data_IF_846013517873
#
_entry.id   IF_846013517873
#
_cell.length_a   1.000
_cell.length_b   1.000
_cell.length_c   1.000
_cell.angle_alpha   90.00
_cell.angle_beta   90.00
_cell.angle_gamma   90.00
#
_symmetry.space_group_name_H-M   'P 1'
#
loop_
_entity.id
_entity.type
_entity.pdbx_description
1 polymer ?
#
# COMPACT_ATOMS: atom_id res chain seq x y z
N UNK A 1 -14.54 21.94 -2.82
CA UNK A 1 -14.01 20.40 -2.67
C UNK A 1 -12.54 20.12 -3.20
N UNK A 2 -11.83 21.00 -3.81
CA UNK A 2 -10.30 20.80 -4.10
C UNK A 2 -9.91 20.66 -2.94
N UNK A 3 -9.82 21.52 -1.95
CA UNK A 3 -8.99 21.98 -1.09
C UNK A 3 -9.52 20.80 0.73
N UNK A 4 -10.98 20.34 0.63
CA UNK A 4 -11.45 18.93 1.58
C UNK A 4 -10.14 18.19 0.75
N UNK A 5 -10.40 17.71 0.01
CA UNK A 5 -9.68 16.48 -1.10
C UNK A 5 -8.20 16.71 -0.66
N UNK A 6 -7.37 17.69 -0.95
CA UNK A 6 -5.71 17.83 -0.88
C UNK A 6 -5.82 17.71 -0.01
N UNK A 7 -6.38 18.27 1.61
CA UNK A 7 -6.00 18.54 3.06
C UNK A 7 -6.34 16.87 3.71
N UNK A 8 -7.09 15.92 2.97
CA UNK A 8 -7.32 14.24 3.45
C UNK A 8 -5.94 13.63 2.73
N UNK A 9 -5.79 13.67 1.63
CA UNK A 9 -4.56 13.32 0.96
C UNK A 9 -3.40 13.79 1.68
N UNK A 10 -3.11 14.75 2.61
CA UNK A 10 -2.27 15.11 2.62
C UNK A 10 -1.96 14.85 4.83
N UNK A 11 -3.08 13.95 5.13
CA UNK A 11 -3.10 13.59 6.26
C UNK A 11 -3.03 12.17 6.38
N UNK A 12 -3.02 11.48 7.47
CA UNK A 12 -2.93 9.86 7.69
C UNK A 12 -3.58 9.76 9.67
N UNK A 13 -3.15 10.99 10.19
CA UNK A 13 -4.47 11.21 11.09
C UNK A 13 -5.60 11.10 11.63
N UNK A 14 -5.96 10.15 12.25
CA UNK A 14 -7.69 10.05 12.38
C UNK A 14 -8.32 11.39 12.93
N UNK A 15 -7.59 12.28 13.70
CA UNK A 15 -8.55 13.36 14.52
C UNK A 15 -8.54 14.21 13.29
N UNK A 16 -7.26 14.26 12.82
CA UNK A 16 -7.21 15.75 11.46
C UNK A 16 -8.27 15.12 10.15
N UNK A 17 -8.57 13.94 10.16
CA UNK A 17 -9.66 13.39 9.07
C UNK A 17 -10.81 13.95 9.60
N UNK A 18 -11.39 13.21 11.38
CA UNK A 18 -12.64 13.81 11.76
C UNK A 18 -12.86 15.27 12.25
N UNK A 19 -11.92 16.67 12.11
CA UNK A 19 -11.93 17.68 11.76
C UNK A 19 -12.39 18.06 10.34
N UNK A 20 -11.39 17.54 8.97
CA UNK A 20 -12.01 18.23 8.27
C UNK A 20 -13.26 17.87 7.37
N UNK A 21 -13.67 16.29 8.21
CA UNK A 21 -15.28 15.69 8.33
C UNK A 21 -16.17 17.11 8.59
N UNK A 22 -15.30 17.57 10.01
CA UNK A 22 -17.12 18.55 10.52
C UNK A 22 -16.24 19.89 9.51
N UNK A 23 -15.20 20.08 9.46
CA UNK A 23 -15.14 21.66 8.66
C UNK A 23 -16.32 21.59 7.56
N UNK A 24 -16.24 20.35 6.57
CA UNK A 24 -16.37 20.54 5.51
C UNK A 24 -17.68 20.00 5.19
N UNK A 25 -18.59 19.20 6.14
CA UNK A 25 -19.43 18.06 6.12
C UNK A 25 -21.00 18.44 5.54
N UNK A 26 -20.95 19.88 5.86
CA UNK A 26 -22.65 21.30 5.27
C UNK A 26 -22.30 22.21 4.29
N UNK A 27 -21.16 21.88 3.61
CA UNK A 27 -20.56 23.26 3.04
C UNK A 27 -20.54 22.79 1.36
N UNK A 28 -21.26 21.46 1.04
CA UNK A 28 -21.54 21.61 -0.76
C UNK A 28 -22.68 21.24 -0.61
N UNK A 29 -23.00 22.12 -1.74
CA UNK A 29 -24.68 22.37 -1.95
C UNK A 29 -25.08 21.41 -3.51
N UNK A 30 -23.79 20.78 -3.86
CA UNK A 30 -24.40 19.67 -4.81
C UNK A 30 -24.44 18.09 -4.50
N UNK A 31 -25.15 17.50 -4.72
CA UNK A 31 -25.59 15.97 -3.52
C UNK A 31 -24.33 15.14 -4.36
N UNK A 32 -23.81 14.98 -5.78
CA UNK A 32 -22.94 14.29 -5.87
C UNK A 32 -21.37 14.94 -5.52
N UNK A 33 -21.43 16.43 -5.22
CA UNK A 33 -20.19 16.44 -4.47
C UNK A 33 -19.99 16.24 -3.41
N UNK A 34 -21.27 16.24 -2.66
CA UNK A 34 -21.08 15.68 -0.82
C UNK A 34 -21.29 14.47 -1.07
N UNK A 35 -21.67 13.28 -1.77
CA UNK A 35 -21.56 12.25 -1.91
C UNK A 35 -20.03 11.71 -2.12
N UNK A 36 -19.08 11.97 -3.38
CA UNK A 36 -17.87 12.34 -3.14
C UNK A 36 -17.17 12.28 -2.19
N UNK A 37 -17.08 13.86 -1.27
CA UNK A 37 -16.44 14.10 -0.23
C UNK A 37 -16.45 13.22 1.02
N UNK A 38 -18.13 12.58 0.85
CA UNK A 38 -18.02 10.97 2.27
C UNK A 38 -17.09 10.47 2.09
N UNK A 39 -17.62 9.62 0.33
CA UNK A 39 -16.19 8.49 0.52
C UNK A 39 -14.94 8.86 0.28
N UNK A 40 -14.36 9.99 0.29
CA UNK A 40 -13.28 10.52 0.47
C UNK A 40 -12.79 10.68 1.97
N UNK A 41 -14.09 10.76 2.92
CA UNK A 41 -13.36 10.88 4.13
C UNK A 41 -13.30 9.30 4.89
N UNK A 42 -14.53 8.60 4.16
CA UNK A 42 -14.51 6.98 4.69
C UNK A 42 -13.25 6.45 4.04
N UNK A 43 -12.59 6.86 3.05
CA UNK A 43 -11.11 5.98 2.61
C UNK A 43 -10.46 6.39 3.08
N UNK A 44 -10.20 7.82 3.42
CA UNK A 44 -9.09 8.23 4.56
C UNK A 44 -8.88 7.33 5.78
N UNK A 45 -10.42 7.23 6.49
CA UNK A 45 -10.72 6.95 8.21
C UNK A 45 -9.64 5.62 7.92
N UNK A 46 -10.13 5.23 6.91
CA UNK A 46 -10.14 3.99 6.31
C UNK A 46 -8.36 3.49 6.25
N UNK A 47 -7.71 4.27 5.67
CA UNK A 47 -6.36 4.51 5.78
C UNK A 47 -5.71 5.02 6.44
N UNK A 48 -6.18 5.62 7.69
CA UNK A 48 -5.62 5.81 9.15
C UNK A 48 -4.66 4.95 9.81
N UNK A 49 -3.37 5.84 10.25
CA UNK A 49 -2.30 4.86 10.91
C UNK A 49 -2.76 4.49 12.17
N UNK A 50 -2.87 2.86 12.39
CA UNK A 50 -3.43 2.39 12.96
C UNK A 50 -4.73 1.43 13.21
N UNK A 51 -5.27 1.92 12.02
CA UNK A 51 -6.56 0.60 11.84
C UNK A 51 -6.00 -0.30 10.95
N UNK A 52 -7.03 -0.96 11.34
CA UNK A 52 -6.50 -2.43 10.47
C UNK A 52 -6.55 -2.63 8.99
N UNK A 53 -5.46 -2.81 8.09
CA UNK A 53 -5.30 -2.71 6.91
C UNK A 53 -6.21 -3.89 6.29
N UNK A 54 -7.08 -2.97 5.28
CA UNK A 54 -8.27 -3.59 4.65
C UNK A 54 -7.74 -4.86 4.18
N UNK A 55 -8.00 -6.49 4.16
CA UNK A 55 -7.54 -7.76 3.80
C UNK A 55 -8.02 -7.39 2.06
N UNK A 56 -7.15 -8.31 1.60
CA UNK A 56 -6.98 -8.36 -0.15
C UNK A 56 -6.83 -9.42 -0.44
N UNK A 57 -7.37 -10.05 -1.74
CA UNK A 57 -6.96 -11.30 -2.37
C UNK A 57 -6.31 -11.16 -3.60
N UNK A 58 -4.60 -11.75 -3.58
CA UNK A 58 -3.83 -11.80 -4.85
C UNK A 58 -3.54 -12.92 -5.24
N UNK A 59 -2.98 -13.55 -6.58
CA UNK A 59 -2.47 -14.65 -6.67
C UNK A 59 -0.79 -14.86 -6.90
N UNK A 60 -0.47 -15.56 -7.02
CA UNK A 60 1.02 -15.85 -6.98
C UNK A 60 0.96 -16.19 -8.25
N UNK A 61 2.63 -16.78 -8.93
CA UNK A 61 2.94 -16.89 -9.76
C UNK A 61 2.46 -18.48 -10.42
N UNK A 62 2.24 -19.44 -9.17
CA UNK A 62 1.76 -20.80 -9.30
C UNK A 62 0.03 -20.67 -9.82
N UNK A 63 -0.19 -19.69 -9.41
CA UNK A 63 -1.88 -19.45 -9.51
C UNK A 63 -2.83 -19.34 -7.91
N UNK A 64 -1.68 -19.74 -7.17
CA UNK A 64 -2.53 -19.75 -5.72
C UNK A 64 -2.64 -18.50 -5.02
N UNK A 65 -4.28 -18.14 -4.85
CA UNK A 65 -4.72 -17.33 -3.66
C UNK A 65 -4.56 -17.23 -2.74
N UNK A 66 -3.52 -16.23 -2.16
CA UNK A 66 -2.98 -15.59 -1.11
C UNK A 66 -3.75 -14.37 -0.43
N UNK A 67 -4.38 -14.27 0.21
CA UNK A 67 -4.73 -13.24 1.71
C UNK A 67 -3.79 -12.58 2.46
N UNK A 68 -3.45 -10.70 2.49
CA UNK A 68 -2.95 -10.31 3.22
C UNK A 68 -3.27 -10.97 5.03
N UNK A 69 -4.59 -11.29 5.30
CA UNK A 69 -4.35 -12.06 6.35
C UNK A 69 -3.62 -13.19 6.90
N UNK A 70 -3.36 -14.13 5.73
CA UNK A 70 -2.36 -15.17 5.91
C UNK A 70 -1.09 -14.59 6.38
N UNK A 71 -0.58 -13.46 6.83
CA UNK A 71 0.67 -12.70 7.08
C UNK A 71 0.17 -12.07 8.38
N UNK A 72 -0.72 -12.63 9.34
CA UNK A 72 -0.83 -12.08 10.77
C UNK A 72 0.57 -13.00 11.83
N UNK A 73 0.51 -11.70 12.11
CA UNK A 73 2.02 -12.58 13.21
C UNK A 73 3.37 -11.65 12.34
N UNK A 74 3.44 -11.37 11.39
CA UNK A 74 4.69 -10.96 10.89
C UNK A 74 4.06 -9.58 10.81
N UNK A 75 5.49 -8.73 10.32
CA UNK A 75 5.69 -7.22 9.59
C UNK A 75 5.26 -7.30 8.28
N UNK A 76 4.36 -6.81 7.65
CA UNK A 76 4.50 -7.26 6.13
C UNK A 76 4.36 -5.57 5.51
N UNK A 77 5.45 -5.41 4.44
CA UNK A 77 6.23 -4.48 3.29
C UNK A 77 5.40 -4.91 1.93
N UNK A 78 4.95 -3.53 1.31
CA UNK A 78 4.04 -3.89 0.14
C UNK A 78 5.01 -3.02 -0.52
N UNK A 79 5.33 -3.25 -1.63
CA UNK A 79 5.81 -2.22 -3.24
C UNK A 79 4.81 -2.56 -3.77
N UNK A 80 3.91 -1.37 -4.08
CA UNK A 80 2.79 -1.56 -5.27
C UNK A 80 2.98 -0.88 -6.32
N UNK A 81 2.98 -2.02 -7.50
CA UNK A 81 3.93 -1.69 -9.00
C UNK A 81 3.52 -2.24 -9.47
N UNK A 82 4.06 -2.08 -11.31
CA UNK A 82 3.29 -2.38 -12.36
C UNK A 82 4.47 -2.71 -13.50
N UNK A 83 4.31 -3.53 -14.22
CA UNK A 83 5.45 -3.42 -15.22
C UNK A 83 5.60 -2.35 -16.32
N UNK A 84 4.79 -1.22 -16.74
CA UNK A 84 4.70 -0.34 -17.50
C UNK A 84 5.35 0.63 -16.71
N UNK A 85 5.14 0.45 -15.35
CA UNK A 85 5.45 1.76 -14.18
C UNK A 85 7.04 2.46 -14.74
N UNK A 86 7.56 2.70 -15.21
CA UNK A 86 9.18 3.21 -15.23
C UNK A 86 9.80 3.37 -13.93
N UNK A 87 9.31 4.52 -13.32
CA UNK A 87 9.54 5.08 -11.45
C UNK A 87 9.49 3.86 -10.99
N UNK A 88 8.89 2.29 -10.85
CA UNK A 88 8.68 1.68 -9.86
C UNK A 88 9.85 0.63 -10.48
N UNK A 89 10.20 0.45 -11.81
CA UNK A 89 11.57 -0.48 -12.20
C UNK A 89 12.99 0.21 -11.67
N UNK A 90 13.09 1.69 -11.18
CA UNK A 90 14.16 1.74 -10.75
C UNK A 90 13.78 2.19 -9.03
N UNK A 91 12.76 1.65 -8.72
CA UNK A 91 12.61 1.70 -7.18
C UNK A 91 13.12 -0.40 -6.85
N UNK A 92 12.54 -0.75 -7.85
CA UNK A 92 12.69 -2.29 -7.61
C UNK A 92 13.59 -3.41 -7.16
N UNK A 93 14.63 -2.87 -7.51
CA UNK A 93 15.82 -3.08 -7.47
C UNK A 93 16.41 -2.60 -6.15
N UNK A 94 16.19 -1.67 -5.85
CA UNK A 94 16.34 -1.05 -4.32
C UNK A 94 15.76 -1.91 -3.25
N UNK A 95 14.46 -2.28 -3.16
CA UNK A 95 14.06 -2.39 -2.65
C UNK A 95 13.67 -4.06 -2.15
N UNK A 96 14.30 -5.35 -3.28
CA UNK A 96 14.69 -6.17 -3.11
C UNK A 96 16.23 -6.10 -2.07
N UNK A 97 17.43 -5.41 -2.14
CA UNK A 97 18.09 -5.04 -1.81
C UNK A 97 17.59 -5.23 -0.18
N UNK A 98 17.16 -4.16 0.20
CA UNK A 98 16.65 -3.63 1.71
C UNK A 98 15.64 -5.38 2.52
N UNK A 99 14.65 -6.04 1.19
CA UNK A 99 14.21 -7.21 1.71
C UNK A 99 15.63 -8.52 1.54
N UNK A 100 16.65 -8.26 1.07
CA UNK A 100 17.60 -9.18 1.16
C UNK A 100 18.26 -9.07 3.00
N UNK A 101 18.37 -7.89 3.35
CA UNK A 101 18.83 -8.01 4.86
C UNK A 101 18.33 -8.48 5.90
N UNK A 102 16.55 -9.30 5.49
CA UNK A 102 15.60 -9.44 6.92
C UNK A 102 15.21 -10.99 6.14
N UNK A 103 16.34 -11.44 4.95
CA UNK A 103 15.85 -12.68 4.51
C UNK A 103 16.36 -13.99 5.71
N UNK A 104 16.76 -13.66 6.58
CA UNK A 104 16.77 -14.48 7.72
C UNK A 104 15.95 -14.76 8.70
N UNK A 105 14.98 -13.49 9.05
CA UNK A 105 13.47 -12.85 9.84
C UNK A 105 12.51 -13.63 9.54
N UNK A 106 12.07 -14.57 10.43
CA UNK A 106 10.51 -14.97 10.14
C UNK A 106 9.66 -13.98 10.36
N UNK A 107 9.83 -12.89 11.04
CA UNK A 107 8.92 -11.27 11.56
C UNK A 107 8.50 -10.93 10.46
N UNK A 108 8.88 -11.08 9.33
CA UNK A 108 8.96 -10.05 8.28
C UNK A 108 8.84 -10.81 7.13
N UNK A 109 7.48 -10.40 6.10
CA UNK A 109 7.81 -10.42 4.82
C UNK A 109 7.53 -9.02 3.38
N UNK A 110 8.33 -9.57 2.96
CA UNK A 110 8.63 -8.28 1.58
C UNK A 110 7.30 -9.00 0.38
N UNK A 111 6.62 -8.39 0.03
CA UNK A 111 5.72 -8.51 -1.26
C UNK A 111 5.62 -7.14 -2.32
N UNK A 112 6.12 -7.83 -3.45
CA UNK A 112 5.98 -7.38 -4.86
C UNK A 112 4.60 -7.06 -5.08
N UNK A 113 3.41 -6.53 -5.08
CA UNK A 113 2.26 -6.75 -5.49
C UNK A 113 1.80 -5.70 -7.05
N UNK A 114 1.74 -6.55 -8.01
CA UNK A 114 1.69 -6.08 -9.31
C UNK A 114 0.01 -5.53 -9.30
N UNK A 115 -0.62 -4.51 -9.97
CA UNK A 115 -1.36 -3.82 -9.96
C UNK A 115 -1.60 -4.03 -12.11
N UNK A 116 -1.00 -4.62 -12.73
CA UNK A 116 -0.90 -4.96 -14.31
C UNK A 116 -2.86 -5.30 -14.99
N UNK A 117 -2.91 -4.97 -15.32
CA UNK A 117 -4.07 -5.59 -15.98
C UNK A 117 -4.54 -7.16 -16.12
N UNK A 118 -3.68 -6.90 -17.00
CA UNK A 118 -2.87 -8.39 -17.67
C UNK A 118 -1.52 -9.42 -16.37
N UNK A 119 -2.36 -10.24 -16.13
CA UNK A 119 -1.28 -11.31 -15.56
C UNK A 119 -0.40 -11.69 -16.31
N UNK A 120 -0.45 -11.97 -17.97
CA UNK A 120 0.45 -12.52 -18.43
C UNK A 120 2.03 -11.82 -18.23
N UNK A 121 1.92 -10.13 -18.69
CA UNK A 121 2.87 -9.44 -18.61
C UNK A 121 3.63 -9.44 -17.68
N UNK A 122 2.70 -9.47 -16.25
CA UNK A 122 3.39 -9.42 -14.72
C UNK A 122 3.76 -11.22 -14.87
N UNK A 123 3.84 -12.16 -15.50
CA UNK A 123 4.23 -13.23 -15.37
C UNK A 123 5.49 -13.69 -15.99
N UNK A 124 5.71 -12.99 -17.16
CA UNK A 124 6.63 -12.76 -17.91
C UNK A 124 7.66 -11.58 -17.26
N UNK A 125 7.53 -10.77 -16.27
CA UNK A 125 8.32 -9.92 -16.18
C UNK A 125 8.96 -10.09 -14.38
N UNK A 126 8.21 -10.96 -14.00
CA UNK A 126 8.94 -11.82 -12.55
C UNK A 126 9.63 -13.48 -13.35
N UNK A 127 9.54 -13.78 -14.22
CA UNK A 127 10.13 -15.22 -15.03
C UNK A 127 11.04 -15.69 -14.02
N UNK A 128 11.90 -14.61 -14.29
CA UNK A 128 13.53 -14.85 -14.03
C UNK A 128 13.86 -13.87 -11.92
N UNK A 129 13.01 -13.47 -11.93
CA UNK A 129 13.49 -12.53 -10.83
C UNK A 129 13.73 -13.70 -9.26
N UNK A 130 14.87 -13.74 -9.09
CA UNK A 130 15.38 -14.77 -7.62
C UNK A 130 15.66 -13.75 -6.93
N UNK A 131 14.94 -13.42 -6.17
CA UNK A 131 14.54 -12.09 -5.06
C UNK A 131 14.03 -12.88 -3.63
N UNK A 132 14.49 -12.77 -2.31
CA UNK A 132 13.42 -12.53 -1.06
C UNK A 132 12.44 -11.46 -1.14
N UNK A 133 11.76 -12.27 -2.35
CA UNK A 133 10.78 -10.54 -2.35
C UNK A 133 9.06 -11.71 -2.93
N UNK A 134 8.48 -11.64 -2.24
CA UNK A 134 7.08 -12.82 -2.58
C UNK A 134 6.30 -11.99 -3.32
N UNK A 135 6.29 -12.37 -4.53
CA UNK A 135 5.51 -12.10 -6.06
C UNK A 135 4.01 -12.17 -6.21
N UNK A 136 3.31 -11.01 -6.37
CA UNK A 136 1.86 -11.05 -5.81
C UNK A 136 1.41 -9.93 -6.85
N UNK A 137 -0.44 -10.70 -7.02
CA UNK A 137 -0.68 -10.27 -8.58
C UNK A 137 -2.06 -9.94 -7.74
N UNK A 138 -2.74 -8.41 -8.03
CA UNK A 138 -4.14 -8.37 -7.54
C UNK A 138 -5.26 -8.51 -8.72
N UNK A 139 -5.96 -9.58 -8.40
CA UNK A 139 -7.09 -9.58 -9.41
C UNK A 139 -7.71 -8.21 -10.16
N UNK A 140 -7.82 -7.05 -9.33
CA UNK A 140 -8.22 -6.33 -9.70
C UNK A 140 -7.90 -5.11 -9.12
N UNK A 141 -7.32 -4.36 -9.86
CA UNK A 141 -6.71 -3.16 -9.47
C UNK A 141 -7.03 -2.13 -9.30
N UNK A 142 -8.76 -1.96 -9.95
CA UNK A 142 -9.31 -0.68 -9.01
C UNK A 142 -10.07 -0.85 -8.24
N UNK A 143 -10.02 -1.82 -7.82
CA UNK A 143 -10.98 -2.11 -6.41
C UNK A 143 -9.39 -2.11 -5.55
N UNK A 144 -8.43 -2.93 -5.74
CA UNK A 144 -7.33 -2.73 -4.76
C UNK A 144 -7.41 -1.47 -4.32
N UNK A 145 -6.74 -0.47 -5.58
CA UNK A 145 -6.17 0.99 -5.14
C UNK A 145 -7.33 1.89 -4.83
N UNK A 146 -8.36 1.58 -4.89
CA UNK A 146 -9.75 2.69 -4.28
C UNK A 146 -9.63 1.93 -2.64
N UNK A 147 -9.53 1.04 -2.40
CA UNK A 147 -9.20 0.45 -1.00
C UNK A 147 -8.23 0.84 -0.35
N UNK A 148 -6.96 0.61 -0.72
CA UNK A 148 -5.68 1.74 -0.46
C UNK A 148 -5.56 3.04 -0.55
N UNK A 149 -6.78 3.50 -1.34
CA UNK A 149 -6.53 4.90 -1.59
C UNK A 149 -5.42 5.28 -2.52
N UNK A 150 -4.97 4.80 -3.32
CA UNK A 150 -3.53 4.29 -4.58
C UNK A 150 -4.03 5.79 -5.06
N UNK A 151 -3.65 6.70 -5.49
CA UNK A 151 -3.79 7.65 -6.80
C UNK A 151 -2.83 7.63 -7.75
N UNK A 152 -1.18 7.30 -7.55
CA UNK A 152 -0.37 6.73 -8.41
C UNK A 152 0.32 5.73 -7.57
N UNK A 153 1.63 5.17 -8.17
CA UNK A 153 2.41 3.81 -8.31
C UNK A 153 3.84 4.75 -8.48
N UNK A 154 4.85 4.14 -7.63
CA UNK A 154 5.21 3.17 -7.13
C UNK A 154 4.34 4.07 -5.32
N UNK A 155 3.72 2.90 -5.33
CA UNK A 155 3.19 2.83 -3.44
C UNK A 155 4.19 1.97 -2.64
N UNK A 156 4.81 2.39 -1.28
CA UNK A 156 5.41 1.38 -0.48
C UNK A 156 4.29 1.53 0.84
N UNK A 157 4.02 0.50 1.68
CA UNK A 157 3.23 0.21 2.65
C UNK A 157 3.56 -0.77 3.47
N UNK A 158 3.50 -0.01 5.08
CA UNK A 158 3.91 -0.79 6.22
C UNK A 158 2.90 -1.28 6.88
N UNK A 159 2.31 -2.65 7.38
CA UNK A 159 1.53 -3.33 7.69
C UNK A 159 2.05 -4.35 9.34
N UNK A 160 2.02 -3.88 10.34
CA UNK A 160 1.89 -4.38 12.16
C UNK A 160 2.07 -5.97 11.70
N UNK A 161 2.45 -6.62 13.07
CA UNK A 161 1.99 -7.95 13.15
C UNK A 161 0.63 -8.29 13.36
N UNK A 162 -0.26 -7.52 13.73
CA UNK A 162 -1.87 -7.25 14.40
C UNK A 162 -2.39 -7.02 13.15
N UNK A 163 -1.76 -6.81 11.92
CA UNK A 163 -2.75 -6.34 10.64
C UNK A 163 -2.96 -4.41 10.53
N UNK A 164 -2.17 -4.37 11.58
CA UNK A 164 -2.50 -2.63 11.75
C UNK A 164 -1.73 -1.60 10.73
N UNK A 165 -2.24 -0.87 10.22
CA UNK A 165 -1.48 -0.07 9.11
C UNK A 165 -0.84 0.79 9.70
N UNK A 166 0.62 0.64 9.16
CA UNK A 166 1.59 1.54 10.46
C UNK A 166 2.22 2.83 9.40
N UNK A 167 2.31 2.78 8.53
CA UNK A 167 2.49 3.47 7.16
C UNK A 167 1.71 3.11 5.99
N UNK A 168 0.97 3.73 5.76
CA UNK A 168 0.65 3.50 3.98
C UNK A 168 1.19 4.60 2.83
N UNK A 169 2.10 4.93 3.48
CA UNK A 169 3.07 5.46 2.24
C UNK A 169 4.14 6.09 2.82
N UNK A 170 5.22 5.03 2.77
CA UNK A 170 6.84 4.99 3.15
C UNK A 170 7.60 5.60 2.24
N UNK A 171 8.66 6.15 2.38
CA UNK A 171 10.01 6.64 1.34
C UNK A 171 10.15 5.81 0.18
N UNK A 172 10.79 6.30 -0.70
CA UNK A 172 11.47 5.66 -1.22
C UNK A 172 12.67 4.71 -1.29
N UNK A 173 12.77 3.37 -1.80
CA UNK A 173 13.55 2.89 -1.27
C UNK A 173 15.09 3.09 -1.66
N UNK A 174 14.84 3.44 -2.24
CA UNK A 174 16.27 4.54 -2.78
C UNK A 174 16.85 5.82 -2.29
N UNK A 175 15.88 5.95 -1.27
CA UNK A 175 16.88 6.85 0.23
C UNK A 175 17.16 6.03 1.70
N UNK A 176 17.61 7.03 2.14
CA UNK A 176 17.81 6.44 3.81
C UNK A 176 16.74 6.12 4.60
N UNK A 177 15.31 7.24 4.04
CA UNK A 177 14.74 7.34 5.31
C UNK A 177 13.58 6.43 5.18
N UNK A 178 13.79 5.29 4.01
CA UNK A 178 13.05 3.90 3.99
C UNK A 178 13.35 2.83 5.01
N UNK A 179 14.71 2.71 4.77
CA UNK A 179 15.13 1.86 6.24
C UNK A 179 15.47 2.54 7.50
N UNK A 180 15.20 3.57 7.46
CA UNK A 180 14.69 4.68 9.09
C UNK A 180 13.71 4.32 9.21
N UNK A 181 12.57 4.48 8.86
CA UNK A 181 11.25 4.22 9.08
C UNK A 181 11.00 2.87 9.09
N UNK A 182 11.28 1.63 8.67
CA UNK A 182 11.62 0.43 8.78
C UNK A 182 12.29 -0.24 10.15
N UNK A 183 13.34 0.46 10.40
CA UNK A 183 13.78 0.06 11.81
C UNK A 183 13.50 0.32 12.79
N UNK A 184 12.85 1.69 13.20
CA UNK A 184 11.77 2.39 14.25
C UNK A 184 10.81 0.99 14.76
N UNK A 185 10.28 0.27 13.42
CA UNK A 185 9.31 -1.32 13.98
C UNK A 185 9.90 -2.41 14.21
N UNK A 186 10.94 -2.63 13.29
CA UNK A 186 11.81 -3.50 12.67
C UNK A 186 12.81 -3.63 13.63
N UNK A 187 12.96 -4.10 14.94
CA UNK A 187 14.06 -4.71 16.17
C UNK A 187 14.91 -5.54 16.17
N UNK A 188 16.15 -5.41 14.96
CA UNK A 188 16.75 -7.08 15.01
C UNK A 188 17.06 -7.80 16.45
#
# INVERSE_FOLDING_TARGET
>A
FNLAKQSLENTKDANKIAQIETQFQDQFLNPKVTQNFKQNITNAKRMALGQTAPNFLATNSKGETVSLDSFIGKFVVIDVWATWCGPCKYQSPKFDKVANTYKKSDDIVFIALSVDEKIDKWIIDIKDKKVNVLQLHVKNETEFSKLYNISSIPRFILIGKNGELINSSLPFPSTDEFEIELQKHLKP
#
